data_IF_345808362956
#
_entry.id   IF_345808362956
#
_cell.length_a   1.000
_cell.length_b   1.000
_cell.length_c   1.000
_cell.angle_alpha   90.00
_cell.angle_beta   90.00
_cell.angle_gamma   90.00
#
_symmetry.space_group_name_H-M   'P 1'
#
loop_
_entity.id
_entity.type
_entity.pdbx_description
1 polymer ?
#
# COMPACT_ATOMS: atom_id res chain seq x y z
N UNK A 1 35.35 11.98 -50.43
CA UNK A 1 34.14 11.57 -49.24
C UNK A 1 32.53 11.69 -49.29
N UNK A 2 31.97 10.44 -49.50
CA UNK A 2 31.15 10.47 -50.41
C UNK A 2 29.65 10.73 -50.23
N UNK A 3 29.12 11.49 -51.18
CA UNK A 3 27.86 11.85 -51.02
C UNK A 3 27.18 10.70 -50.62
N UNK A 4 27.41 9.40 -51.01
CA UNK A 4 26.41 8.13 -50.63
C UNK A 4 26.13 7.85 -49.67
N UNK A 5 27.59 8.31 -48.77
CA UNK A 5 27.36 7.83 -47.23
C UNK A 5 26.67 8.81 -46.95
N UNK A 6 26.70 10.49 -47.08
CA UNK A 6 25.86 11.43 -46.44
C UNK A 6 24.58 11.13 -46.16
N UNK A 7 24.19 10.32 -47.38
CA UNK A 7 22.80 10.28 -48.07
C UNK A 7 21.84 9.09 -47.23
N UNK A 8 22.81 7.60 -47.04
CA UNK A 8 22.89 6.93 -46.11
C UNK A 8 22.63 7.02 -44.36
N UNK A 9 23.57 7.60 -44.08
CA UNK A 9 23.78 8.51 -42.68
C UNK A 9 22.68 9.37 -42.20
N UNK A 10 22.18 10.01 -43.61
CA UNK A 10 20.50 10.92 -43.17
C UNK A 10 19.48 10.32 -43.13
N UNK A 11 19.70 9.24 -43.81
CA UNK A 11 18.76 8.00 -44.08
C UNK A 11 18.23 7.63 -42.79
N UNK A 12 19.28 7.04 -42.47
CA UNK A 12 19.15 6.42 -41.03
C UNK A 12 19.25 7.07 -39.57
N UNK A 13 19.83 8.11 -39.99
CA UNK A 13 18.70 8.99 -38.42
C UNK A 13 17.52 9.73 -38.67
N UNK A 14 16.81 9.85 -40.11
CA UNK A 14 15.46 10.17 -40.35
C UNK A 14 14.69 8.97 -39.71
N UNK A 15 14.82 7.61 -40.67
CA UNK A 15 14.73 6.60 -39.90
C UNK A 15 14.26 6.28 -38.18
N UNK A 16 15.39 6.37 -37.79
CA UNK A 16 15.92 6.36 -36.30
C UNK A 16 14.78 7.14 -35.29
N UNK A 17 14.42 8.52 -36.32
CA UNK A 17 13.92 9.46 -35.43
C UNK A 17 12.07 9.17 -35.54
N UNK A 18 11.87 8.58 -36.47
CA UNK A 18 10.41 8.48 -36.57
C UNK A 18 9.80 6.90 -36.19
N UNK A 19 11.42 6.27 -35.91
CA UNK A 19 10.55 4.43 -35.41
C UNK A 19 11.04 5.43 -33.92
N UNK A 20 11.33 5.57 -33.09
CA UNK A 20 11.59 6.02 -31.82
C UNK A 20 10.64 7.33 -31.73
N UNK A 21 9.83 8.26 -32.48
CA UNK A 21 8.82 8.91 -31.98
C UNK A 21 7.87 8.18 -31.90
N UNK A 22 7.70 7.42 -32.63
CA UNK A 22 6.10 6.72 -32.64
C UNK A 22 6.32 5.41 -31.75
N UNK A 23 7.40 4.77 -31.49
CA UNK A 23 7.57 3.75 -30.09
C UNK A 23 7.51 4.49 -28.53
N UNK A 24 7.61 5.49 -28.48
CA UNK A 24 8.05 6.65 -27.52
C UNK A 24 6.55 7.13 -27.48
N UNK A 25 5.91 7.32 -28.19
CA UNK A 25 4.31 8.06 -28.32
C UNK A 25 3.72 6.88 -28.06
N UNK A 26 3.54 6.15 -28.52
CA UNK A 26 2.47 4.37 -27.97
C UNK A 26 2.96 4.64 -26.87
N UNK A 27 4.10 4.46 -26.18
CA UNK A 27 4.65 3.88 -25.07
C UNK A 27 3.99 4.74 -23.74
N UNK A 28 3.67 5.94 -24.71
CA UNK A 28 3.02 7.14 -23.31
C UNK A 28 1.66 7.20 -23.66
N UNK A 29 0.98 6.52 -24.77
CA UNK A 29 -0.32 6.43 -24.69
C UNK A 29 -0.95 4.81 -23.79
N UNK A 30 -0.53 4.18 -24.32
CA UNK A 30 -0.14 2.71 -23.37
C UNK A 30 -0.03 2.36 -22.05
N UNK A 31 0.76 3.89 -21.63
CA UNK A 31 0.89 4.40 -19.60
C UNK A 31 -0.41 4.80 -19.73
N UNK A 32 -0.76 5.83 -20.15
CA UNK A 32 -1.81 6.32 -20.06
C UNK A 32 -3.94 5.20 -20.25
N UNK A 33 -3.29 4.33 -20.38
CA UNK A 33 -4.63 3.10 -21.22
C UNK A 33 -4.26 2.49 -20.38
N UNK A 34 -3.37 1.84 -19.40
CA UNK A 34 -3.21 0.92 -18.60
C UNK A 34 -3.34 2.01 -17.20
N UNK A 35 -3.83 2.18 -16.67
CA UNK A 35 -4.25 3.49 -15.81
C UNK A 35 -3.69 2.83 -14.37
N UNK A 36 -2.32 3.13 -14.07
CA UNK A 36 -2.17 3.18 -12.81
C UNK A 36 -1.81 4.79 -12.67
N UNK A 37 -3.13 5.35 -12.49
CA UNK A 37 -2.98 6.69 -11.92
C UNK A 37 -2.88 6.56 -10.99
N UNK A 38 -2.16 7.38 -9.49
CA UNK A 38 -2.14 7.31 -8.45
C UNK A 38 -3.62 7.63 -7.69
N UNK A 39 -4.42 6.70 -7.57
CA UNK A 39 -5.84 7.25 -7.09
C UNK A 39 -5.12 8.04 -5.98
N UNK A 40 -5.98 9.43 -6.55
CA UNK A 40 -5.45 10.23 -5.63
C UNK A 40 -6.46 10.27 -4.33
N UNK A 41 -6.22 9.53 -2.99
CA UNK A 41 -6.75 9.04 -1.90
C UNK A 41 -7.28 10.63 -1.55
N UNK A 42 -8.78 10.08 -2.03
CA UNK A 42 -9.77 11.46 -1.37
C UNK A 42 -9.48 11.20 0.22
N UNK A 43 -9.01 12.39 0.97
CA UNK A 43 -8.90 12.76 2.37
C UNK A 43 -9.93 12.21 2.54
N UNK A 44 -9.69 10.68 3.16
CA UNK A 44 -10.82 10.07 3.67
C UNK A 44 -11.05 10.70 5.42
N UNK A 45 -11.55 11.52 5.64
CA UNK A 45 -12.17 11.86 6.96
C UNK A 45 -11.94 10.82 7.77
N UNK A 46 -11.37 10.70 8.66
CA UNK A 46 -10.61 9.87 10.16
C UNK A 46 -12.23 9.43 10.41
N UNK A 47 -12.24 8.23 10.27
CA UNK A 47 -13.47 7.13 10.73
C UNK A 47 -13.34 7.79 12.76
N UNK A 48 -14.71 8.18 12.52
CA UNK A 48 -15.28 8.81 14.27
C UNK A 48 -14.36 7.75 15.34
N UNK A 49 -13.65 8.37 16.21
CA UNK A 49 -13.60 7.68 17.39
C UNK A 49 -14.39 6.95 18.18
N UNK A 50 -13.94 5.76 18.35
CA UNK A 50 -15.26 5.07 19.12
C UNK A 50 -14.89 4.81 20.94
N UNK A 51 -13.80 5.61 21.02
CA UNK A 51 -13.29 5.19 22.46
C UNK A 51 -12.83 4.55 23.13
N UNK A 52 -13.06 3.50 22.20
CA UNK A 52 -12.63 1.93 22.66
C UNK A 52 -10.64 1.59 23.06
N UNK A 53 -10.16 1.55 24.27
CA UNK A 53 -9.02 1.50 24.65
C UNK A 53 -8.21 0.55 23.85
N UNK A 54 -6.80 0.91 23.73
CA UNK A 54 -5.70 -0.19 23.31
C UNK A 54 -5.55 -1.21 24.24
N UNK A 55 -5.38 -2.19 23.62
CA UNK A 55 -5.27 -3.23 24.79
C UNK A 55 -3.68 -3.92 24.74
N UNK A 56 -3.03 -4.37 25.86
CA UNK A 56 -1.68 -5.10 25.45
C UNK A 56 -1.85 -6.67 25.48
N UNK A 57 -1.52 -6.49 24.14
CA UNK A 57 -1.14 -8.71 23.73
C UNK A 57 0.16 -8.92 23.81
N UNK A 58 1.00 -9.37 25.33
CA UNK A 58 1.89 -9.24 25.36
C UNK A 58 2.66 -8.41 24.61
N UNK A 59 3.94 -8.00 24.15
CA UNK A 59 4.13 -7.21 23.79
C UNK A 59 3.76 -6.04 22.99
N UNK A 60 3.03 -6.07 22.21
CA UNK A 60 2.50 -5.38 21.30
C UNK A 60 0.61 -4.68 22.19
N UNK A 61 0.97 -3.73 21.45
CA UNK A 61 -0.38 -2.31 21.39
C UNK A 61 -1.25 -3.27 20.62
N UNK A 62 -2.47 -3.21 20.90
CA UNK A 62 -3.60 -3.58 19.74
C UNK A 62 -4.47 -2.59 19.65
N UNK A 63 -4.39 -1.39 18.38
CA UNK A 63 -5.31 -0.82 19.29
C UNK A 63 -6.84 -1.27 18.63
N UNK A 64 -7.98 -0.52 19.18
CA UNK A 64 -9.37 -0.79 18.87
C UNK A 64 -10.06 0.51 18.26
N UNK A 65 -9.73 1.49 18.85
CA UNK A 65 -10.46 3.20 18.18
C UNK A 65 -9.56 3.20 16.66
N UNK A 66 -10.36 2.99 15.73
CA UNK A 66 -9.96 3.23 14.30
C UNK A 66 -9.08 5.13 14.51
N UNK A 67 -9.55 5.87 14.61
CA UNK A 67 -9.35 7.50 14.95
C UNK A 67 -7.54 7.32 15.01
N UNK A 68 -8.11 6.74 16.50
CA UNK A 68 -6.42 6.72 17.37
C UNK A 68 -5.10 5.95 16.45
N UNK A 69 -5.53 4.69 15.91
CA UNK A 69 -4.64 3.91 15.25
C UNK A 69 -4.05 4.88 14.17
N UNK A 70 -5.32 5.57 13.10
CA UNK A 70 -4.62 5.99 11.62
C UNK A 70 -3.65 7.34 12.10
N UNK A 71 -4.39 8.31 13.37
CA UNK A 71 -3.29 8.97 13.55
C UNK A 71 -2.16 8.48 14.30
N UNK A 72 -1.68 7.31 15.12
CA UNK A 72 -0.65 7.22 15.62
C UNK A 72 0.12 6.24 14.54
N UNK A 73 -0.46 6.08 13.74
CA UNK A 73 0.08 5.27 12.08
C UNK A 73 0.71 6.88 11.32
N UNK A 74 -0.08 7.64 11.06
CA UNK A 74 0.60 9.02 10.99
C UNK A 74 1.62 9.70 11.62
N UNK A 75 2.07 9.75 12.58
CA UNK A 75 2.56 10.48 13.68
C UNK A 75 3.49 9.60 13.90
N UNK A 76 3.88 8.30 13.82
CA UNK A 76 5.12 7.16 13.96
C UNK A 76 5.44 7.25 12.14
N UNK A 77 4.68 6.97 11.02
CA UNK A 77 5.10 6.75 10.03
C UNK A 77 5.20 5.43 9.76
N UNK A 78 4.41 4.62 10.23
CA UNK A 78 4.48 3.11 10.60
C UNK A 78 2.92 2.68 9.54
N UNK A 79 2.93 1.71 8.51
CA UNK A 79 1.46 1.06 7.85
C UNK A 79 0.44 0.74 9.13
N UNK A 80 -1.02 0.42 9.05
CA UNK A 80 -1.52 -0.05 9.98
C UNK A 80 -1.73 -1.64 8.98
N UNK A 81 -1.92 -2.46 10.30
CA UNK A 81 -2.04 -3.69 9.55
C UNK A 81 -3.36 -4.22 10.47
N UNK A 82 -4.44 -4.36 9.93
CA UNK A 82 -5.73 -4.71 10.42
C UNK A 82 -6.43 -5.98 10.65
N UNK A 83 -6.50 -6.09 11.90
CA UNK A 83 -6.58 -7.80 11.84
C UNK A 83 -8.32 -7.38 11.94
N UNK A 84 -9.22 -8.47 11.45
CA UNK A 84 -10.35 -8.47 11.60
C UNK A 84 -10.56 -9.58 12.16
N UNK A 85 -11.76 -9.40 13.42
CA UNK A 85 -11.83 -10.62 14.32
C UNK A 85 -12.84 -11.35 14.50
N UNK A 86 -13.67 -12.00 14.92
CA UNK A 86 -15.00 -12.52 15.57
C UNK A 86 -14.30 -13.52 16.36
N UNK A 87 -15.31 -13.50 17.81
CA UNK A 87 -15.06 -14.57 18.64
C UNK A 87 -15.17 -16.18 18.20
N UNK A 88 -16.18 -16.40 17.31
CA UNK A 88 -16.49 -17.75 16.96
C UNK A 88 -15.47 -18.07 15.71
N UNK A 89 -14.70 -17.19 15.17
CA UNK A 89 -13.58 -17.50 14.37
C UNK A 89 -12.24 -18.21 15.12
N UNK A 90 -12.02 -19.77 14.77
CA UNK A 90 -10.71 -20.14 15.40
C UNK A 90 -9.35 -19.80 14.91
N UNK A 91 -9.57 -19.39 13.67
CA UNK A 91 -8.84 -18.99 12.97
C UNK A 91 -8.20 -17.72 13.60
N UNK A 92 -8.74 -16.81 13.79
CA UNK A 92 -8.67 -15.56 14.41
C UNK A 92 -8.17 -15.53 15.83
N UNK A 93 -8.34 -16.89 16.74
CA UNK A 93 -8.33 -16.93 17.91
C UNK A 93 -6.75 -17.31 17.88
N UNK A 94 -6.62 -18.24 17.16
CA UNK A 94 -4.98 -18.86 16.74
C UNK A 94 -4.15 -17.54 16.16
N UNK A 95 -4.40 -17.11 15.45
CA UNK A 95 -3.44 -16.14 15.09
C UNK A 95 -3.25 -15.01 16.03
N UNK A 96 -4.06 -14.86 16.85
CA UNK A 96 -3.73 -13.86 18.24
C UNK A 96 -2.85 -14.61 19.01
N UNK A 97 -2.84 -16.02 19.56
CA UNK A 97 -1.77 -16.69 19.90
C UNK A 97 -0.64 -16.43 19.33
N UNK A 98 -0.65 -16.47 18.02
CA UNK A 98 0.41 -16.90 16.99
C UNK A 98 1.35 -15.42 17.41
N UNK A 99 0.42 -14.35 17.09
CA UNK A 99 1.36 -13.19 17.37
C UNK A 99 1.97 -12.67 18.45
N UNK A 100 1.86 -13.53 19.81
CA UNK A 100 2.93 -13.84 20.65
C UNK A 100 3.82 -14.81 20.86
N UNK A 101 3.22 -15.81 20.11
CA UNK A 101 4.40 -17.20 20.57
C UNK A 101 5.34 -16.97 19.66
N UNK A 102 5.31 -16.43 18.02
CA UNK A 102 5.85 -16.22 17.00
C UNK A 102 6.79 -15.15 16.73
N UNK A 103 7.91 -15.22 17.07
CA UNK A 103 9.08 -13.94 17.42
C UNK A 103 8.77 -13.62 16.26
N UNK A 104 8.83 -13.83 15.48
CA UNK A 104 9.09 -13.51 13.70
C UNK A 104 7.87 -12.52 13.11
N UNK A 105 6.27 -13.26 13.61
CA UNK A 105 5.57 -12.42 13.32
C UNK A 105 5.25 -10.90 14.03
N UNK A 106 5.75 -11.72 15.51
CA UNK A 106 5.89 -9.96 16.54
C UNK A 106 6.03 -9.17 16.05
N UNK A 107 7.33 -9.54 15.64
CA UNK A 107 8.73 -8.52 14.98
C UNK A 107 8.14 -7.49 13.66
N UNK A 108 7.15 -8.68 13.04
CA UNK A 108 6.65 -8.00 11.77
C UNK A 108 5.74 -6.69 12.52
N UNK A 109 5.01 -7.17 13.11
CA UNK A 109 3.44 -6.74 13.96
C UNK A 109 4.31 -5.37 14.84
N UNK A 110 5.19 -5.72 15.21
CA UNK A 110 5.71 -4.24 16.02
C UNK A 110 6.34 -3.24 14.88
N UNK A 111 6.83 -3.68 13.72
CA UNK A 111 6.86 -2.43 12.69
C UNK A 111 5.93 -1.93 11.94
N UNK A 112 4.10 -2.37 12.67
CA UNK A 112 3.19 -1.45 12.17
C UNK A 112 1.98 -1.07 13.21
N UNK A 113 1.19 -0.12 13.28
CA UNK A 113 0.23 -0.33 14.20
C UNK A 113 -0.85 -1.44 14.03
N UNK A 114 -1.04 -2.22 14.85
CA UNK A 114 -2.02 -3.00 15.08
C UNK A 114 -3.11 -2.55 15.26
N UNK A 115 -4.43 -2.47 14.55
CA UNK A 115 -6.09 -2.36 14.67
C UNK A 115 -6.41 -3.28 14.72
N UNK A 116 -7.52 -3.68 15.58
CA UNK A 116 -8.58 -5.11 15.28
C UNK A 116 -9.70 -4.19 15.59
N UNK A 117 -10.78 -4.88 14.28
CA UNK A 117 -11.62 -5.05 14.35
C UNK A 117 -12.47 -5.86 14.44
N UNK A 118 -13.40 -5.87 14.97
CA UNK A 118 -14.06 -6.91 16.01
C UNK A 118 -15.56 -7.17 15.01
N UNK A 119 -16.10 -8.20 14.80
CA UNK A 119 -17.79 -7.68 13.42
C UNK A 119 -18.63 -7.17 14.67
N UNK A 120 -18.80 -7.00 16.07
CA UNK A 120 -19.36 -6.25 16.59
C UNK A 120 -19.03 -4.38 16.83
N UNK A 121 -18.13 -4.03 16.17
CA UNK A 121 -17.53 -2.65 15.97
C UNK A 121 -18.39 -2.02 15.28
N UNK A 122 -18.87 -1.03 15.98
CA UNK A 122 -19.89 -0.06 15.12
C UNK A 122 -19.41 0.71 14.10
N UNK A 123 -18.03 0.72 14.29
CA UNK A 123 -17.41 1.87 13.04
C UNK A 123 -17.24 1.14 11.52
N UNK A 124 -17.87 0.38 11.65
CA UNK A 124 -17.50 -0.65 10.30
C UNK A 124 -18.29 -1.17 9.82
#
# INVERSE_FOLDING_TARGET
>A
MDRYFKTILMAAILGGLLVGGVGSFLFYYFQDGLGAQPEAHQDQEMPPSTGLKAVSHGNLTIFRDPAEAFRTAKEQKKPVFVDFFADWCANCVKFQDRMVQDSELNKALKSSIVLKIDEEDSAF
#
